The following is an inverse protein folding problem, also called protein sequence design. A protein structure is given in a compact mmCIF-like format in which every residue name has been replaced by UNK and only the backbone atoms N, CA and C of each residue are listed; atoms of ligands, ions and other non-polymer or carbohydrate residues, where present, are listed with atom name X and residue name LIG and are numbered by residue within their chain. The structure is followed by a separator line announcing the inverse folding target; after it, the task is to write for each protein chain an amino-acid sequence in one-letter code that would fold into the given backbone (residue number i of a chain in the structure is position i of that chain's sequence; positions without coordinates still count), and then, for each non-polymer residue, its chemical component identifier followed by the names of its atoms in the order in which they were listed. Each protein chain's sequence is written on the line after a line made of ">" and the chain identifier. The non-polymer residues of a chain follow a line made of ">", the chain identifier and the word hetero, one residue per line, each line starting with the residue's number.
data_IF_232024810400
#
_entry.id   IF_232024810400
#
_cell.length_a   1.000
_cell.length_b   1.000
_cell.length_c   1.000
_cell.angle_alpha   90.00
_cell.angle_beta   90.00
_cell.angle_gamma   90.00
#
_symmetry.space_group_name_H-M   'P 1'
#
loop_
_entity.id
_entity.type
_entity.pdbx_description
1 polymer ?
#
# COMPACT_ATOMS: atom_id res chain seq x y z
N UNK A 1 -21.04 -1.84 1.70
CA UNK A 1 -20.07 -1.82 0.20
C UNK A 1 -19.90 -3.06 -0.73
N UNK A 2 -19.39 -2.99 -1.40
CA UNK A 2 -19.07 -3.70 -2.77
C UNK A 2 -18.01 -3.63 -3.65
N UNK A 3 -17.56 -5.03 -4.12
CA UNK A 3 -16.64 -5.37 -5.34
C UNK A 3 -17.48 -4.52 -6.29
N UNK A 4 -16.72 -3.51 -6.87
CA UNK A 4 -17.08 -3.27 -8.27
C UNK A 4 -16.53 -3.79 -9.37
N UNK A 5 -15.20 -4.20 -9.09
CA UNK A 5 -14.27 -4.51 -10.14
C UNK A 5 -13.43 -5.68 -9.67
N UNK A 6 -12.67 -6.89 -10.39
CA UNK A 6 -11.54 -7.65 -10.09
C UNK A 6 -11.08 -7.32 -11.18
N UNK A 7 -9.48 -6.48 -10.85
CA UNK A 7 -9.09 -6.47 -11.92
C UNK A 7 -7.30 -7.47 -11.73
N UNK A 8 -7.19 -7.92 -13.42
CA UNK A 8 -5.87 -8.43 -13.55
C UNK A 8 -5.04 -8.09 -14.24
N UNK A 9 -3.74 -7.95 -14.03
CA UNK A 9 -2.45 -7.33 -14.53
C UNK A 9 -1.65 -8.81 -15.71
N UNK A 10 -1.15 -8.51 -16.78
CA UNK A 10 -0.42 -9.75 -17.38
C UNK A 10 1.02 -8.94 -17.54
N UNK A 11 2.09 -9.57 -17.82
CA UNK A 11 3.21 -8.98 -18.02
C UNK A 11 3.59 -8.29 -19.90
N UNK A 12 3.53 -6.97 -18.98
CA UNK A 12 3.93 -6.56 -20.52
C UNK A 12 5.57 -5.43 -21.21
N UNK A 13 6.14 -5.38 -21.52
CA UNK A 13 7.19 -4.75 -22.01
C UNK A 13 7.04 -3.42 -22.12
N UNK A 14 7.19 -2.77 -21.46
CA UNK A 14 7.21 -0.94 -21.62
C UNK A 14 8.77 -0.19 -20.71
N UNK A 15 8.54 0.59 -21.70
CA UNK A 15 10.00 1.42 -21.71
C UNK A 15 9.94 2.58 -20.64
N UNK A 16 9.22 2.39 -19.29
CA UNK A 16 9.09 3.42 -18.21
C UNK A 16 8.85 2.68 -16.83
N UNK A 17 9.79 1.23 -17.23
CA UNK A 17 10.11 0.29 -15.83
C UNK A 17 11.19 0.29 -15.50
N UNK A 18 11.92 0.43 -14.42
CA UNK A 18 13.15 -0.16 -13.85
C UNK A 18 13.41 -1.61 -13.98
N UNK A 19 12.16 -2.11 -13.75
CA UNK A 19 12.40 -3.53 -13.86
C UNK A 19 13.45 -3.87 -14.60
N UNK A 20 14.35 -5.04 -14.47
CA UNK A 20 15.78 -5.21 -15.49
C UNK A 20 15.14 -5.82 -17.58
N UNK A 21 14.18 -6.48 -16.93
CA UNK A 21 13.92 -7.24 -18.10
C UNK A 21 12.55 -5.90 -19.46
N UNK A 22 12.61 -4.91 -18.37
CA UNK A 22 11.28 -3.63 -19.11
C UNK A 22 10.13 -4.32 -19.06
N UNK A 23 9.66 -5.17 -18.06
CA UNK A 23 8.37 -5.59 -17.85
C UNK A 23 7.45 -5.02 -16.76
N UNK A 24 6.24 -4.95 -16.76
CA UNK A 24 5.62 -4.77 -15.68
C UNK A 24 4.20 -5.33 -15.94
N UNK A 25 3.36 -5.27 -14.93
CA UNK A 25 1.63 -6.07 -14.65
C UNK A 25 1.22 -4.98 -14.15
N UNK A 26 1.55 -3.80 -14.29
CA UNK A 26 0.55 -2.70 -13.91
C UNK A 26 -0.46 -1.84 -14.38
N UNK A 27 -0.43 -2.65 -15.66
CA UNK A 27 -1.55 -2.32 -15.93
C UNK A 27 -2.83 -3.34 -16.26
N UNK A 28 -3.35 -3.36 -15.16
CA UNK A 28 -4.75 -4.19 -14.45
C UNK A 28 -5.66 -4.01 -15.18
N UNK A 29 -6.82 -5.16 -15.48
CA UNK A 29 -7.70 -4.46 -16.83
C UNK A 29 -8.54 -5.92 -15.42
N UNK A 30 -9.99 -4.86 -15.72
CA UNK A 30 -11.46 -5.95 -15.23
C UNK A 30 -11.67 -6.76 -15.83
N UNK A 31 -11.59 -8.02 -15.21
CA UNK A 31 -12.29 -9.55 -15.63
C UNK A 31 -13.73 -9.57 -15.27
N UNK A 32 -13.88 -10.32 -16.44
CA UNK A 32 -15.81 -11.24 -15.88
C UNK A 32 -15.39 -12.51 -15.30
N UNK A 33 -16.32 -12.48 -14.56
CA UNK A 33 -16.47 -13.98 -13.88
C UNK A 33 -15.80 -13.94 -12.56
N UNK A 34 -16.14 -15.06 -11.68
CA UNK A 34 -15.70 -15.66 -10.26
C UNK A 34 -13.66 -15.58 -10.50
N UNK A 35 -13.04 -15.19 -9.78
CA UNK A 35 -11.47 -14.87 -9.72
C UNK A 35 -11.02 -15.45 -8.59
N UNK A 36 -10.02 -16.36 -8.27
CA UNK A 36 -9.89 -17.27 -7.53
C UNK A 36 -8.77 -16.41 -6.36
N UNK A 37 -9.31 -15.92 -5.48
CA UNK A 37 -8.07 -15.82 -4.33
C UNK A 37 -6.84 -16.57 -3.38
N UNK A 38 -6.16 -16.46 -3.13
CA UNK A 38 -5.39 -17.84 -2.33
C UNK A 38 -4.22 -16.82 -1.36
N UNK A 39 -3.39 -17.38 -0.54
CA UNK A 39 -2.01 -16.80 -0.08
C UNK A 39 -1.64 -17.18 -0.89
N UNK A 40 -0.23 -16.37 -1.66
CA UNK A 40 0.39 -16.60 -2.70
C UNK A 40 2.02 -17.51 -2.24
N UNK A 41 1.96 -17.45 -0.86
CA UNK A 41 2.69 -18.24 0.02
C UNK A 41 4.67 -17.99 -0.21
N UNK A 42 5.40 -18.37 -0.14
CA UNK A 42 6.59 -17.86 0.11
C UNK A 42 7.48 -17.53 -1.25
N UNK A 43 7.19 -18.65 -2.23
CA UNK A 43 7.56 -17.70 -3.41
C UNK A 43 6.47 -16.81 -4.62
N UNK A 44 5.16 -16.85 -3.92
CA UNK A 44 4.43 -16.36 -4.81
C UNK A 44 4.25 -14.92 -4.32
N UNK A 45 3.89 -14.02 -5.70
CA UNK A 45 3.64 -12.59 -5.20
C UNK A 45 2.66 -11.87 -5.39
N UNK A 46 1.72 -12.75 -5.98
CA UNK A 46 -0.40 -12.42 -6.39
C UNK A 46 -1.04 -12.84 -5.60
N UNK A 47 -2.11 -12.52 -4.39
CA UNK A 47 -2.67 -13.52 -3.96
C UNK A 47 -3.92 -13.79 -5.15
N UNK A 48 -3.84 -13.37 -5.75
CA UNK A 48 -4.99 -13.40 -7.49
C UNK A 48 -4.53 -13.97 -8.42
N UNK A 49 -5.90 -14.84 -8.41
CA UNK A 49 -5.19 -15.51 -9.53
C UNK A 49 -4.94 -15.44 -11.13
N UNK A 50 -4.23 -16.16 -11.77
CA UNK A 50 -3.94 -14.84 -13.20
C UNK A 50 -3.59 -14.03 -13.21
N UNK A 51 -2.97 -12.95 -12.04
CA UNK A 51 -2.39 -11.63 -11.75
C UNK A 51 -1.07 -11.92 -11.86
N UNK A 52 -0.10 -11.09 -12.40
CA UNK A 52 1.14 -11.30 -12.52
C UNK A 52 1.93 -9.78 -11.98
N UNK A 53 2.65 -10.30 -11.20
CA UNK A 53 3.45 -8.94 -10.21
C UNK A 53 5.14 -9.20 -10.76
N UNK A 54 5.50 -8.44 -11.37
CA UNK A 54 6.86 -8.68 -12.12
C UNK A 54 8.38 -7.70 -11.30
N UNK A 55 8.05 -7.46 -10.18
CA UNK A 55 9.05 -6.87 -9.53
C UNK A 55 8.76 -7.40 -8.14
N UNK A 56 8.69 -8.89 -7.51
CA UNK A 56 8.95 -9.29 -6.40
C UNK A 56 9.58 -8.82 -5.19
N UNK A 57 11.27 -8.22 -5.58
CA UNK A 57 11.51 -7.29 -4.60
C UNK A 57 11.14 -6.44 -3.73
N UNK A 58 10.21 -5.38 -4.38
CA UNK A 58 9.16 -4.56 -3.51
C UNK A 58 7.67 -4.59 -3.17
N UNK A 59 7.47 -5.96 -4.69
CA UNK A 59 6.11 -5.91 -4.48
C UNK A 59 5.40 -7.46 -4.27
N UNK A 60 3.96 -7.79 -3.78
CA UNK A 60 3.89 -8.71 -3.24
C UNK A 60 4.38 -10.12 -2.57
N UNK A 61 4.26 -11.30 -2.34
CA UNK A 61 4.22 -11.58 -1.39
C UNK A 61 3.17 -11.87 -0.14
N UNK A 62 2.53 -12.35 0.85
CA UNK A 62 1.57 -12.59 1.39
C UNK A 62 0.98 -10.98 2.21
N UNK A 63 1.86 -10.32 2.71
CA UNK A 63 1.56 -8.70 2.71
C UNK A 63 1.32 -8.06 2.27
N UNK A 64 1.44 -8.08 1.15
CA UNK A 64 1.11 -7.47 -0.30
C UNK A 64 0.12 -8.37 -1.69
N UNK A 65 -0.59 -9.01 -0.94
CA UNK A 65 -0.91 -10.31 -1.92
C UNK A 65 -2.14 -9.77 -2.70
N UNK A 66 -3.07 -8.74 -2.17
CA UNK A 66 -4.24 -8.33 -2.72
C UNK A 66 -4.00 -6.90 -2.98
N UNK A 67 -4.35 -5.83 -3.74
CA UNK A 67 -4.12 -4.26 -3.68
C UNK A 67 -5.83 -3.95 -4.24
N UNK A 68 -6.05 -2.83 -3.27
CA UNK A 68 -7.56 -2.40 -3.02
C UNK A 68 -7.46 -0.58 -3.21
N UNK A 69 -8.58 -0.38 -4.13
CA UNK A 69 -8.85 1.24 -4.27
C UNK A 69 -9.99 1.75 -4.02
N UNK A 70 -10.68 2.36 -3.35
CA UNK A 70 -12.03 3.00 -3.54
C UNK A 70 -11.98 3.54 -5.01
N UNK A 71 -13.26 3.42 -5.65
CA UNK A 71 -13.63 4.37 -6.86
C UNK A 71 -13.59 5.61 -6.74
N UNK A 72 -14.26 5.86 -5.63
CA UNK A 72 -14.45 7.35 -5.01
C UNK A 72 -12.93 8.04 -4.92
N UNK A 73 -12.22 7.32 -4.15
CA UNK A 73 -10.33 7.76 -4.90
C UNK A 73 -10.02 7.94 -6.05
N UNK A 74 -10.28 6.88 -6.90
CA UNK A 74 -10.22 7.14 -8.52
C UNK A 74 -10.99 8.45 -9.10
N UNK A 75 -12.39 8.53 -8.67
CA UNK A 75 -12.89 9.47 -9.05
C UNK A 75 -12.49 11.21 -8.89
N UNK A 76 -12.21 11.10 -7.77
CA UNK A 76 -11.72 12.36 -7.04
C UNK A 76 -10.04 12.72 -8.18
N UNK A 77 -9.09 11.58 -8.27
CA UNK A 77 -8.08 11.79 -9.22
C UNK A 77 -8.51 12.07 -11.12
N UNK A 78 -10.04 11.48 -11.00
CA UNK A 78 -10.32 11.65 -12.40
C UNK A 78 -10.53 13.36 -12.78
N UNK A 79 -11.01 13.75 -11.65
CA UNK A 79 -11.24 14.98 -11.57
C UNK A 79 -9.79 16.18 -11.75
N UNK A 80 -9.08 15.73 -11.10
CA UNK A 80 -8.01 16.09 -10.84
C UNK A 80 -6.84 16.05 -12.24
N UNK A 81 -6.88 14.83 -13.41
CA UNK A 81 -6.48 14.56 -14.18
C UNK A 81 -7.11 15.07 -15.18
N UNK A 82 -8.57 15.61 -15.21
CA UNK A 82 -9.53 15.94 -16.30
C UNK A 82 -9.64 14.30 -17.24
N UNK A 83 -9.35 13.59 -16.82
CA UNK A 83 -9.55 12.27 -17.70
C UNK A 83 -10.07 11.18 -17.32
N UNK A 84 -11.07 9.78 -17.70
CA UNK A 84 -11.58 8.83 -17.11
C UNK A 84 -10.10 8.01 -16.69
N UNK A 85 -10.28 7.25 -15.33
CA UNK A 85 -9.67 6.88 -14.57
C UNK A 85 -10.28 5.05 -14.56
N UNK A 86 -9.97 4.32 -15.36
CA UNK A 86 -10.57 2.71 -14.87
C UNK A 86 -10.64 2.03 -13.92
N UNK A 87 -11.10 1.14 -13.64
CA UNK A 87 -11.56 0.02 -12.58
C UNK A 87 -9.62 -0.59 -12.92
N UNK A 88 -8.65 -0.53 -12.11
CA UNK A 88 -7.55 -1.21 -12.55
C UNK A 88 -6.10 -0.52 -12.90
N UNK A 89 -6.47 1.43 -13.02
CA UNK A 89 -5.69 1.73 -13.56
C UNK A 89 -4.51 2.76 -12.23
N UNK A 90 -4.61 2.19 -11.43
CA UNK A 90 -3.38 2.47 -10.44
C UNK A 90 -3.19 0.90 -9.99
N UNK A 91 -3.30 0.04 -10.65
CA UNK A 91 -2.90 -1.50 -10.94
C UNK A 91 -3.35 -2.26 -9.51
N UNK A 92 -4.42 -1.67 -9.24
CA UNK A 92 -5.07 -2.33 -8.04
C UNK A 92 -6.29 -3.58 -8.32
N UNK A 93 -5.90 -4.53 -8.04
CA UNK A 93 -7.15 -5.80 -8.18
C UNK A 93 -8.16 -5.97 -7.80
N UNK A 94 -8.65 -5.01 -6.62
CA UNK A 94 -9.73 -4.85 -6.29
C UNK A 94 -10.31 -3.59 -6.25
N UNK A 95 -11.38 -2.90 -7.08
CA UNK A 95 -11.53 -1.57 -6.71
C UNK A 95 -13.37 -1.87 -6.12
N UNK A 96 -13.47 -1.21 -4.97
CA UNK A 96 -14.18 -1.10 -4.21
C UNK A 96 -15.45 -0.03 -3.98
N UNK A 97 -16.46 0.29 -3.65
CA UNK A 97 -17.17 1.04 -3.52
C UNK A 97 -18.07 1.59 -1.86
N UNK A 98 -17.97 2.02 -1.53
CA UNK A 98 -18.38 3.10 -0.47
C UNK A 98 -17.81 2.21 0.65
N UNK A 99 -16.48 1.67 0.37
CA UNK A 99 -15.42 1.44 1.84
C UNK A 99 -14.56 2.68 1.82
N UNK A 100 -14.05 3.17 2.58
CA UNK A 100 -13.00 4.47 3.10
C UNK A 100 -11.96 3.31 2.83
N UNK A 101 -11.21 2.67 1.64
CA UNK A 101 -10.31 2.15 1.52
C UNK A 101 -8.80 2.75 2.52
N UNK A 102 -8.24 4.32 2.01
CA UNK A 102 -7.61 4.54 2.48
C UNK A 102 -7.44 5.33 4.29
N UNK A 103 -8.72 5.26 4.65
CA UNK A 103 -8.97 5.22 6.02
C UNK A 103 -9.62 4.20 6.72
N UNK A 104 -8.90 2.98 6.27
CA UNK A 104 -9.26 1.84 7.13
C UNK A 104 -7.96 1.44 8.25
N UNK A 105 -7.98 0.82 8.91
CA UNK A 105 -7.31 0.52 9.98
C UNK A 105 -6.66 -0.51 9.08
N UNK A 106 -5.36 -0.67 9.61
CA UNK A 106 -4.37 -1.51 9.58
C UNK A 106 -4.89 -3.04 10.45
N UNK A 107 -4.84 -4.24 10.18
CA UNK A 107 -5.54 -5.26 10.70
C UNK A 107 -7.23 -5.28 10.95
N UNK A 108 -7.59 -4.32 9.99
CA UNK A 108 -9.17 -4.32 9.66
C UNK A 108 -9.75 -5.71 8.22
N UNK A 109 -10.55 -6.51 8.77
CA UNK A 109 -10.89 -7.57 8.22
C UNK A 109 -12.03 -7.30 7.28
N UNK A 110 -11.77 -7.81 5.70
CA UNK A 110 -13.01 -7.59 4.96
C UNK A 110 -13.57 -8.47 4.56
N UNK A 111 -14.43 -9.02 4.70
CA UNK A 111 -15.21 -9.79 4.30
C UNK A 111 -15.97 -9.76 2.59
N UNK A 112 -15.52 -10.85 1.92
CA UNK A 112 -15.72 -10.55 0.33
C UNK A 112 -16.13 -11.49 -0.03
N UNK A 113 -17.79 -11.74 -0.35
CA UNK A 113 -18.31 -12.30 -1.42
C UNK A 113 -19.22 -13.44 0.41
N UNK A 114 -19.10 -14.65 -0.73
CA UNK A 114 -18.92 -16.17 0.39
C UNK A 114 -18.05 -15.76 1.42
N UNK A 115 -16.91 -16.47 0.81
CA UNK A 115 -15.88 -16.87 1.89
C UNK A 115 -14.48 -16.42 1.83
N UNK A 116 -14.39 -15.26 0.97
CA UNK A 116 -12.86 -14.23 1.49
C UNK A 116 -12.80 -13.69 2.31
N UNK A 117 -11.87 -13.68 3.07
CA UNK A 117 -11.25 -13.13 4.32
C UNK A 117 -10.17 -12.52 3.72
N UNK A 118 -9.73 -10.74 3.74
CA UNK A 118 -8.59 -10.19 3.81
C UNK A 118 -8.14 -9.26 4.64
N UNK A 119 -7.39 -9.72 5.24
CA UNK A 119 -6.20 -8.32 6.36
C UNK A 119 -5.94 -7.10 5.86
N UNK A 120 -6.12 -6.06 6.48
CA UNK A 120 -5.35 -4.72 5.75
C UNK A 120 -3.60 -4.76 6.27
N UNK A 121 -3.22 -4.58 5.68
CA UNK A 121 -1.38 -4.55 5.70
C UNK A 121 -0.72 -3.21 5.82
N UNK A 122 -0.64 -2.43 4.66
CA UNK A 122 -0.34 -1.07 4.78
C UNK A 122 -0.84 -0.48 3.48
N UNK A 123 -0.70 0.81 3.41
CA UNK A 123 -0.45 1.44 2.15
C UNK A 123 0.23 0.99 0.91
N UNK A 124 0.09 1.84 -0.43
CA UNK A 124 0.91 1.55 -1.10
C UNK A 124 1.72 2.59 -1.04
N UNK A 125 3.19 2.48 -2.09
CA UNK A 125 4.27 3.35 -2.09
C UNK A 125 4.34 3.50 -3.27
N UNK A 126 4.06 4.74 -4.17
CA UNK A 126 3.83 4.80 -5.10
C UNK A 126 5.74 5.24 -5.75
N UNK A 127 6.12 3.80 -7.02
CA UNK A 127 6.83 4.03 -7.89
C UNK A 127 6.90 4.72 -8.98
N UNK A 128 8.25 4.28 -9.71
CA UNK A 128 8.41 5.30 -10.99
C UNK A 128 7.70 4.11 -12.05
N UNK A 129 7.60 3.27 -11.78
CA UNK A 129 6.49 2.41 -13.14
C UNK A 129 5.25 3.10 -12.72
N UNK A 130 4.73 2.85 -11.59
CA UNK A 130 3.50 3.86 -11.64
C UNK A 130 3.29 5.22 -12.07
N UNK A 131 4.25 6.02 -12.05
CA UNK A 131 4.24 7.28 -12.53
C UNK A 131 4.19 6.84 -14.09
N UNK A 132 5.04 6.26 -14.63
CA UNK A 132 5.62 5.88 -16.10
C UNK A 132 4.10 5.36 -17.18
N UNK A 133 3.37 4.56 -15.75
CA UNK A 133 1.95 3.92 -16.32
C UNK A 133 0.92 5.04 -16.62
N UNK A 134 0.94 5.68 -15.96
CA UNK A 134 -0.20 6.60 -15.72
C UNK A 134 0.31 8.31 -16.66
N UNK A 135 1.76 8.33 -16.93
CA UNK A 135 1.85 8.90 -18.26
C UNK A 135 2.20 10.25 -17.19
N UNK A 136 2.12 11.11 -15.79
CA UNK A 136 1.57 11.93 -15.21
C UNK A 136 2.66 12.92 -14.76
N UNK A 137 3.22 13.82 -14.98
CA UNK A 137 4.43 14.22 -14.37
C UNK A 137 4.07 14.32 -12.60
N UNK A 138 5.25 14.55 -11.90
CA UNK A 138 5.37 14.26 -10.84
C UNK A 138 4.43 13.91 -9.98
N UNK A 139 4.54 13.10 -10.81
CA UNK A 139 2.95 11.52 -10.59
C UNK A 139 3.61 11.21 -8.37
N UNK A 140 4.47 10.52 -8.41
CA UNK A 140 4.99 10.01 -7.07
C UNK A 140 4.95 11.53 -5.61
N UNK A 141 5.19 12.05 -6.35
CA UNK A 141 5.23 13.60 -5.52
C UNK A 141 3.70 14.32 -4.72
N UNK A 142 2.80 14.16 -6.35
CA UNK A 142 1.55 14.04 -5.93
C UNK A 142 0.89 12.97 -5.28
N UNK A 143 0.61 12.34 -5.56
CA UNK A 143 -0.02 10.94 -5.26
C UNK A 143 0.66 11.03 -3.89
N UNK A 144 1.60 10.96 -3.35
CA UNK A 144 2.18 10.95 -1.78
C UNK A 144 1.43 12.33 -0.83
N UNK A 145 1.48 13.88 -1.34
CA UNK A 145 0.84 14.36 -0.69
C UNK A 145 -0.94 14.60 -0.85
N UNK A 146 -1.63 13.44 -1.71
CA UNK A 146 -2.76 13.30 -1.57
C UNK A 146 -3.05 12.45 -0.01
N UNK A 147 -2.26 11.58 -0.24
CA UNK A 147 -2.38 10.68 1.28
C UNK A 147 -3.34 9.49 0.98
N UNK A 148 -4.22 9.41 -0.25
CA UNK A 148 -4.79 8.52 -0.74
C UNK A 148 -4.17 6.99 -1.47
N UNK A 149 -3.61 6.13 -0.10
CA UNK A 149 -2.84 5.44 -0.93
C UNK A 149 -3.68 4.11 -1.53
N UNK A 150 -4.71 4.21 -1.18
CA UNK A 150 -5.43 2.57 -1.04
C UNK A 150 -4.68 1.50 -0.23
N UNK A 151 -5.17 0.46 -0.15
CA UNK A 151 -4.73 -0.63 0.59
C UNK A 151 -4.24 -1.64 0.22
N UNK A 152 -2.74 -2.18 0.64
CA UNK A 152 -2.79 -3.72 0.60
C UNK A 152 -3.20 -4.79 1.51
N UNK A 153 -3.60 -6.03 1.27
CA UNK A 153 -4.27 -7.15 2.13
C UNK A 153 -3.39 -7.95 2.31
N UNK A 154 -3.65 -9.07 3.40
CA UNK A 154 -2.84 -10.79 3.01
C UNK A 154 -4.46 -11.01 3.16
N UNK A 155 -4.33 -12.69 2.47
CA UNK A 155 -5.17 -13.22 2.66
C UNK A 155 -5.18 -13.92 3.83
N UNK A 156 -6.54 -14.25 4.56
CA UNK A 156 -6.94 -14.77 5.75
C UNK A 156 -7.77 -16.19 5.29
N UNK A 157 -8.93 -15.95 4.47
CA UNK A 157 -9.38 -17.27 4.57
C UNK A 157 -9.32 -16.85 2.70
N UNK A 158 -8.89 -18.01 1.84
CA UNK A 158 -9.05 -18.33 0.32
C UNK A 158 -10.67 -18.40 -0.43
N UNK A 159 -10.99 -18.15 -1.35
CA UNK A 159 -12.33 -18.37 -1.96
C UNK A 159 -11.87 -17.58 -3.18
N UNK A 160 -13.64 -17.38 -3.70
CA UNK A 160 -13.65 -16.53 -5.40
C UNK A 160 -14.17 -15.96 -4.79
N UNK A 161 -13.99 -14.44 -5.40
CA UNK A 161 -14.68 -12.84 -5.88
C UNK A 161 -15.15 -12.84 -7.65
N UNK A 162 -16.07 -11.87 -7.17
CA UNK A 162 -16.41 -11.59 -8.54
C UNK A 162 -17.00 -9.96 -8.31
N UNK A 163 -17.27 -9.33 -9.68
CA UNK A 163 -17.85 -7.84 -9.59
C UNK A 163 -19.32 -8.23 -8.99
N UNK A 164 -19.53 -7.02 -8.43
CA UNK A 164 -20.57 -7.21 -7.87
C UNK A 164 -21.14 -7.91 -5.95
N UNK A 165 -20.62 -8.52 -5.73
CA UNK A 165 -19.95 -9.38 -4.28
C UNK A 165 -19.90 -8.15 -3.05
N UNK A 166 -20.68 -8.54 -2.04
CA UNK A 166 -20.99 -7.72 -0.68
C UNK A 166 -19.17 -7.55 -0.42
N UNK A 167 -18.99 -6.21 0.33
CA UNK A 167 -17.75 -6.10 0.84
C UNK A 167 -18.16 -5.82 2.60
N UNK A 168 -18.02 -6.46 3.41
CA UNK A 168 -18.40 -6.36 4.67
C UNK A 168 -17.04 -6.34 5.72
N UNK A 169 -16.70 -5.29 7.09
CA UNK A 169 -16.01 -5.03 7.49
C UNK A 169 -16.01 -5.82 8.92
N UNK A 170 -15.84 -7.32 9.14
CA UNK A 170 -16.26 -8.28 9.96
C UNK A 170 -15.29 -8.11 11.63
N UNK A 171 -14.07 -7.38 10.71
CA UNK A 171 -13.22 -6.93 12.44
C UNK A 171 -12.85 -5.81 12.07
N UNK A 172 -12.88 -5.16 13.54
CA UNK A 172 -11.83 -3.50 13.64
C UNK A 172 -11.01 -4.02 14.58
N UNK A 173 -9.80 -3.88 14.63
CA UNK A 173 -8.86 -3.59 15.74
C UNK A 173 -9.01 -2.34 16.75
N UNK A 174 -8.40 -2.50 17.76
CA UNK A 174 -8.58 -1.25 18.69
C UNK A 174 -7.78 -0.66 19.18
N UNK A 175 -7.35 0.05 17.82
CA UNK A 175 -5.90 0.76 17.59
C UNK A 175 -6.46 2.07 16.42
N UNK A 176 -5.67 3.45 16.55
CA UNK A 176 -6.49 4.28 15.27
C UNK A 176 -5.40 4.46 14.30
N UNK A 177 -4.55 3.28 14.31
CA UNK A 177 -3.27 3.24 13.03
C UNK A 177 -4.37 2.90 11.54
N UNK A 178 -4.45 4.02 11.02
CA UNK A 178 -5.62 3.72 9.25
C UNK A 178 -4.12 4.07 8.04
N UNK A 179 -4.00 3.41 7.24
CA UNK A 179 -3.60 2.95 6.34
C UNK A 179 -3.04 4.91 5.41
N UNK A 180 -3.96 5.40 5.94
CA UNK A 180 -3.30 6.79 5.61
C UNK A 180 -2.04 7.31 6.51
N UNK A 181 -2.43 6.67 7.55
CA UNK A 181 -1.56 7.10 8.75
C UNK A 181 -0.21 6.84 8.70
N UNK A 182 -0.44 5.79 8.07
CA UNK A 182 0.74 4.52 8.47
C UNK A 182 1.67 5.03 6.71
N UNK A 183 0.82 5.63 5.84
CA UNK A 183 1.25 5.84 4.78
C UNK A 183 2.56 7.15 4.64
N UNK A 184 1.73 8.51 5.31
CA UNK A 184 2.30 9.53 5.98
C UNK A 184 3.62 9.05 6.65
N UNK A 185 3.30 8.25 7.61
CA UNK A 185 4.63 8.10 8.41
C UNK A 185 5.44 7.17 8.03
N UNK A 186 5.65 6.55 7.09
CA UNK A 186 6.85 6.19 5.92
C UNK A 186 7.18 6.61 4.70
N UNK A 187 6.24 8.03 4.84
CA UNK A 187 6.84 8.47 3.19
C UNK A 187 7.22 9.90 3.43
N UNK A 188 6.37 11.11 4.47
CA UNK A 188 6.55 12.44 4.72
C UNK A 188 6.90 12.72 6.50
N UNK A 189 6.37 11.74 6.99
CA UNK A 189 6.20 12.12 8.51
C UNK A 189 6.82 11.47 9.57
N UNK A 190 8.21 11.54 9.28
CA UNK A 190 8.63 10.50 9.84
C UNK A 190 8.50 9.93 11.15
N UNK A 191 8.20 11.81 12.27
CA UNK A 191 8.08 11.35 13.77
C UNK A 191 6.83 10.86 13.64
N UNK A 192 5.76 10.36 13.00
CA UNK A 192 4.93 9.10 13.26
C UNK A 192 4.74 8.17 13.34
N UNK A 193 6.18 7.59 12.89
CA UNK A 193 6.31 5.83 12.83
C UNK A 193 6.45 5.14 14.51
N UNK A 194 6.29 5.80 15.41
CA UNK A 194 6.35 5.54 16.82
C UNK A 194 4.88 4.86 16.76
N UNK A 195 3.82 5.75 16.33
CA UNK A 195 2.26 5.22 16.34
C UNK A 195 2.07 4.50 15.56
N UNK A 196 2.93 3.55 14.96
CA UNK A 196 2.06 2.20 14.05
C UNK A 196 2.47 0.99 14.88
N UNK A 197 3.91 1.20 16.42
CA UNK A 197 3.49 -0.29 17.00
C UNK A 197 2.16 -0.62 17.56
N UNK A 198 1.37 0.64 17.37
CA UNK A 198 -0.02 0.32 18.16
C UNK A 198 -0.56 -0.99 17.18
N UNK A 199 -0.14 -0.87 15.97
CA UNK A 199 -1.16 -2.55 15.32
C UNK A 199 0.02 -3.98 15.38
N UNK A 200 1.08 -3.58 15.81
CA UNK A 200 1.34 -4.77 16.36
C UNK A 200 1.92 -6.08 14.47
N UNK A 201 1.65 -6.99 14.46
CA UNK A 201 2.31 -7.95 13.67
C UNK A 201 0.72 -7.95 12.40
N UNK A 202 0.04 -7.07 12.49
CA UNK A 202 -1.08 -6.63 11.61
C UNK A 202 -0.32 -5.81 10.73
N UNK A 203 0.82 -5.08 11.05
CA UNK A 203 1.41 -4.19 10.14
C UNK A 203 2.10 -4.64 9.63
N UNK A 204 2.71 -4.80 7.65
CA UNK A 204 3.65 -5.02 6.83
C UNK A 204 4.85 -4.82 8.00
N UNK A 205 6.28 -6.08 7.68
CA UNK A 205 6.95 -6.83 8.38
C UNK A 205 8.37 -5.25 8.25
N UNK A 206 8.20 -4.39 7.02
CA UNK A 206 9.48 -3.74 6.89
C UNK A 206 9.00 -2.28 7.68
N UNK A 207 7.91 -1.87 7.57
CA UNK A 207 6.77 -0.75 8.42
C UNK A 207 6.76 -0.57 9.99
N UNK A 208 6.93 -2.28 10.22
CA UNK A 208 7.02 -2.50 11.41
C UNK A 208 8.73 -1.90 11.88
N UNK A 209 9.11 -2.70 11.08
CA UNK A 209 10.72 -2.60 11.74
C UNK A 209 11.55 -1.24 11.41
N UNK A 210 10.94 -0.72 10.59
CA UNK A 210 10.82 0.90 10.88
C UNK A 210 10.57 1.82 11.94
N UNK A 211 9.28 1.31 12.71
CA UNK A 211 8.96 1.43 13.27
C UNK A 211 9.65 1.34 14.59
N UNK A 212 10.01 0.11 15.05
CA UNK A 212 10.98 -0.40 16.07
C UNK A 212 12.01 0.81 16.04
N UNK A 213 13.05 0.58 15.23
CA UNK A 213 14.63 1.39 14.93
C UNK A 213 14.08 2.64 15.34
N UNK A 214 13.30 3.68 14.67
CA UNK A 214 13.25 4.39 15.31
C UNK A 214 11.96 5.29 16.60
N UNK A 215 11.88 4.12 16.89
CA UNK A 215 11.05 4.30 18.66
C UNK A 215 12.66 4.23 19.67
N UNK A 216 13.63 3.19 19.03
CA UNK A 216 14.84 2.50 19.83
C UNK A 216 16.16 3.87 19.66
N UNK A 217 16.04 4.34 18.49
CA UNK A 217 16.98 5.55 18.23
C UNK A 217 16.64 6.83 18.66
N UNK A 218 15.32 7.30 18.94
CA UNK A 218 14.71 7.68 19.45
C UNK A 218 14.91 8.13 21.02
N UNK A 219 14.98 6.84 21.63
CA UNK A 219 15.66 6.54 23.17
C UNK A 219 16.61 6.81 23.45
N UNK A 220 17.85 6.45 22.71
CA UNK A 220 19.24 7.00 23.10
C UNK A 220 19.46 8.53 22.14
N UNK A 221 18.87 9.14 22.18
CA UNK A 221 19.58 10.47 22.11
C UNK A 221 19.49 11.97 23.42
N UNK A 222 20.84 12.00 23.60
CA UNK A 222 20.44 12.79 25.74
C UNK A 222 19.75 13.93 24.77
N UNK A 223 18.33 14.44 25.49
CA UNK A 223 17.83 15.94 25.70
C UNK A 223 18.97 16.30 26.66
N UNK A 224 19.80 17.33 26.50
CA UNK A 224 20.21 18.40 27.38
C UNK A 224 21.65 18.16 27.93
N UNK A 225 22.68 18.50 27.02
CA UNK A 225 24.09 18.93 27.41
C UNK A 225 23.90 20.51 27.19
N UNK A 226 24.35 21.16 28.66
CA UNK A 226 24.18 22.38 28.42
C UNK A 226 25.83 23.05 27.61
N UNK A 227 25.72 24.31 26.91
CA UNK A 227 26.78 24.43 26.25
C UNK A 227 28.03 25.11 27.53
N UNK A 228 29.22 23.68 27.72
CA UNK A 228 30.38 24.41 28.01
C UNK A 228 31.34 25.58 27.52
N UNK A 229 31.73 26.27 28.19
CA UNK A 229 32.22 27.44 27.74
C UNK A 229 33.87 27.05 27.56
N UNK A 230 34.35 27.21 25.93
CA UNK A 230 35.61 26.86 25.38
C UNK A 230 36.39 28.03 26.43
N UNK A 231 38.26 26.92 26.35
CA UNK A 231 39.55 27.42 26.87
C UNK A 231 40.15 27.59 25.61
N UNK A 232 40.75 28.91 25.08
CA UNK A 232 41.51 29.30 24.37
C UNK A 232 42.90 28.84 25.03
N UNK A 233 44.02 27.92 24.01
CA UNK A 233 45.17 28.28 24.51
C UNK A 233 45.66 27.96 22.99
N UNK A 234 46.28 28.97 22.53
CA UNK A 234 46.94 29.02 20.84
C UNK A 234 48.00 28.78 21.51
N UNK A 235 49.23 28.24 20.83
CA UNK A 235 50.80 28.39 20.74
C UNK A 235 51.25 27.23 19.29
N UNK A 236 51.43 28.58 18.67
CA UNK A 236 52.05 28.83 17.19
C UNK A 236 53.75 28.42 16.89
N UNK A 237 54.40 27.78 16.81
CA UNK A 237 55.63 28.21 15.81
C UNK A 237 55.52 27.64 14.52
#
# INVERSE_FOLDING_TARGET
>A
MKLLSVNLGRSETVPYTDHPQGVTGIDKRPVDGPVRIAAPGPDGASGVVGDTVCDTRHHGGDDQAVYAVAREDLDDWERELGRTLRSGAFGENLTTVGLDVSGALIGERWRIGPDVLLEVTCGRIPCRTFQGHLGEKQWVRRFTRKGAPGAYLRVIEPGEVRAGDPVEVVHRPGHEVTVALQFRAVTTERELLPRLLAAGEALHPVALAQARAYAEGSRTSPRGAEPSPALHRTKAR
#
